data_IF_190577643035
#
_entry.id   IF_190577643035
#
_cell.length_a   1.000
_cell.length_b   1.000
_cell.length_c   1.000
_cell.angle_alpha   90.00
_cell.angle_beta   90.00
_cell.angle_gamma   90.00
#
_symmetry.space_group_name_H-M   'P 1'
#
loop_
_entity.id
_entity.type
_entity.pdbx_description
1 polymer ?
#
# COMPACT_ATOMS: atom_id res chain seq x y z
N UNK A 1 -4.95 37.90 -32.98
CA UNK A 1 -5.32 37.12 -32.34
C UNK A 1 -5.14 36.25 -31.90
N UNK A 2 -4.46 36.08 -30.62
CA UNK A 2 -3.41 34.48 -30.77
C UNK A 2 -4.33 33.43 -29.69
N UNK A 3 -4.53 32.55 -30.82
CA UNK A 3 -5.14 31.38 -30.17
C UNK A 3 -4.22 30.50 -30.01
N UNK A 4 -3.89 30.89 -27.95
CA UNK A 4 -3.53 30.23 -27.04
C UNK A 4 -4.16 28.57 -27.21
N UNK A 5 -3.40 27.73 -28.14
CA UNK A 5 -3.90 26.10 -28.55
C UNK A 5 -2.90 25.26 -27.03
N UNK A 6 -3.73 25.94 -26.02
CA UNK A 6 -3.53 24.99 -24.85
C UNK A 6 -4.55 23.35 -24.79
N UNK A 7 -3.51 22.80 -25.73
CA UNK A 7 -3.89 21.73 -25.34
C UNK A 7 -3.08 21.33 -24.25
N UNK A 8 -3.40 21.94 -22.92
CA UNK A 8 -3.47 21.45 -21.79
C UNK A 8 -3.68 19.69 -21.13
N UNK A 9 -2.35 19.50 -20.91
CA UNK A 9 -2.35 17.93 -20.84
C UNK A 9 -3.76 17.70 -19.80
N UNK A 10 -5.01 17.14 -20.52
CA UNK A 10 -6.26 16.72 -19.43
C UNK A 10 -5.44 14.94 -18.42
N UNK A 11 -4.35 14.97 -19.16
CA UNK A 11 -3.85 13.64 -17.79
C UNK A 11 -2.72 14.23 -16.73
N UNK A 12 -2.29 15.61 -16.76
CA UNK A 12 -1.72 15.98 -15.58
C UNK A 12 -2.51 16.10 -14.17
N UNK A 13 -2.05 15.51 -13.56
CA UNK A 13 -2.73 15.47 -11.86
C UNK A 13 -1.57 16.07 -11.09
N UNK A 14 -2.06 16.51 -9.82
CA UNK A 14 -0.99 17.23 -8.74
C UNK A 14 -1.40 16.37 -7.48
N UNK A 15 -0.48 16.01 -7.07
CA UNK A 15 -0.53 15.16 -5.73
C UNK A 15 0.02 15.70 -4.73
N UNK A 16 -0.48 16.06 -3.51
CA UNK A 16 0.25 16.22 -2.37
C UNK A 16 0.69 14.87 -1.20
N UNK A 17 1.91 15.08 -1.68
CA UNK A 17 2.40 14.15 -0.44
C UNK A 17 2.78 14.65 1.26
N UNK A 18 2.78 14.11 1.73
CA UNK A 18 3.73 14.03 3.56
C UNK A 18 4.00 13.48 3.73
N UNK A 19 5.35 13.78 4.23
CA UNK A 19 6.53 12.59 4.89
C UNK A 19 6.48 12.65 6.12
N UNK A 20 7.02 11.80 7.14
CA UNK A 20 7.06 10.78 8.58
C UNK A 20 7.60 12.23 9.41
N UNK A 21 8.57 13.06 9.01
CA UNK A 21 9.10 14.72 9.24
C UNK A 21 8.43 15.91 8.93
N UNK A 22 7.05 15.79 8.51
CA UNK A 22 6.09 16.56 8.03
C UNK A 22 7.07 17.64 6.85
N UNK A 23 8.16 17.08 6.09
CA UNK A 23 8.43 17.93 4.73
C UNK A 23 8.15 17.11 3.60
N UNK A 24 6.92 17.70 3.90
CA UNK A 24 5.80 17.28 1.97
C UNK A 24 5.88 17.73 1.39
N UNK A 25 5.38 17.90 -0.09
CA UNK A 25 5.57 18.70 -0.83
C UNK A 25 4.14 18.37 -1.91
N UNK A 26 4.54 18.83 -3.30
CA UNK A 26 3.47 18.51 -4.17
C UNK A 26 4.25 18.31 -5.23
N UNK A 27 3.24 17.18 -5.96
CA UNK A 27 4.21 16.54 -7.41
C UNK A 27 3.33 16.68 -8.63
N UNK A 28 3.81 17.32 -9.62
CA UNK A 28 2.83 16.83 -10.81
C UNK A 28 3.31 16.20 -11.72
N UNK A 29 2.64 15.02 -12.09
CA UNK A 29 2.66 14.05 -12.88
C UNK A 29 1.68 13.69 -13.53
N UNK A 30 1.33 13.13 -14.82
CA UNK A 30 0.90 12.20 -16.20
C UNK A 30 0.39 11.24 -15.94
N UNK A 31 0.38 11.04 -14.51
CA UNK A 31 -0.44 9.55 -14.25
C UNK A 31 -1.55 9.82 -13.37
N UNK A 32 -2.79 9.53 -14.41
CA UNK A 32 -4.15 9.35 -14.47
C UNK A 32 -4.78 8.56 -12.82
N UNK A 33 -4.41 7.45 -12.72
CA UNK A 33 -4.16 6.32 -11.71
C UNK A 33 -3.92 6.42 -10.49
N UNK A 34 -4.48 6.96 -9.06
CA UNK A 34 -4.34 7.14 -8.39
C UNK A 34 -3.57 6.34 -7.35
N UNK A 35 -3.80 4.72 -7.60
CA UNK A 35 -3.07 4.31 -7.06
C UNK A 35 -1.30 3.76 -7.58
N UNK A 36 -0.99 4.08 -8.76
CA UNK A 36 -0.21 4.15 -9.82
C UNK A 36 0.61 5.34 -9.03
N UNK A 37 -0.43 6.37 -8.87
CA UNK A 37 0.91 7.89 -8.13
C UNK A 37 1.49 7.41 -6.94
N UNK A 38 0.69 6.81 -6.38
CA UNK A 38 0.77 6.30 -4.80
C UNK A 38 2.08 5.53 -4.47
N UNK A 39 1.80 4.65 -4.97
CA UNK A 39 3.42 3.41 -5.93
C UNK A 39 4.35 4.56 -6.51
N UNK A 40 4.27 4.97 -6.92
CA UNK A 40 5.49 6.23 -7.54
C UNK A 40 6.31 6.94 -6.48
N UNK A 41 5.17 7.75 -5.71
CA UNK A 41 5.77 8.91 -4.84
C UNK A 41 6.03 7.93 -3.74
N UNK A 42 5.82 6.72 -2.90
CA UNK A 42 6.39 5.82 -1.75
C UNK A 42 7.74 4.99 -2.70
N UNK A 43 7.74 5.23 -3.58
CA UNK A 43 9.04 4.76 -4.17
C UNK A 43 10.26 5.60 -4.11
N UNK A 44 9.74 6.84 -5.04
CA UNK A 44 10.74 8.09 -5.51
C UNK A 44 10.80 8.69 -3.85
N UNK A 45 10.02 8.62 -2.83
CA UNK A 45 10.20 9.48 -1.54
C UNK A 45 10.20 8.43 -0.25
N UNK A 46 11.63 8.37 0.52
CA UNK A 46 11.49 7.40 1.58
C UNK A 46 10.07 8.61 2.81
N UNK A 47 9.88 7.54 3.56
CA UNK A 47 9.19 7.72 4.99
C UNK A 47 7.17 8.69 4.13
N UNK A 48 7.21 8.46 3.23
CA UNK A 48 5.77 9.14 2.81
C UNK A 48 4.57 8.34 3.58
N UNK A 49 4.16 9.34 4.42
CA UNK A 49 2.78 8.61 5.30
C UNK A 49 1.53 9.14 4.62
N UNK A 50 1.56 9.79 3.93
CA UNK A 50 0.08 10.81 3.40
C UNK A 50 0.42 11.11 2.21
N UNK A 51 -0.65 10.84 0.91
CA UNK A 51 -0.56 11.15 -0.13
C UNK A 51 -2.16 11.88 -0.67
N UNK A 52 -2.39 12.84 -0.40
CA UNK A 52 -3.28 13.52 -1.27
C UNK A 52 -3.36 14.25 -2.45
N UNK A 53 -4.96 14.01 -3.21
CA UNK A 53 -5.58 14.39 -4.65
C UNK A 53 -6.75 14.95 -4.46
N UNK A 54 -7.48 16.06 -5.66
CA UNK A 54 -8.25 16.63 -5.50
C UNK A 54 -9.44 15.89 -4.53
N UNK A 55 -9.77 14.95 -4.60
CA UNK A 55 -11.07 14.37 -4.07
C UNK A 55 -10.92 12.43 -3.59
N UNK A 56 -8.87 11.95 -3.43
CA UNK A 56 -8.64 10.66 -3.20
C UNK A 56 -7.53 11.21 -2.01
N UNK A 57 -7.74 10.61 -1.12
CA UNK A 57 -6.42 10.25 0.39
C UNK A 57 -5.86 9.02 0.41
N UNK A 58 -4.71 8.78 0.31
CA UNK A 58 -4.00 7.72 0.64
C UNK A 58 -3.51 7.85 1.76
N UNK A 59 -3.26 7.36 3.41
CA UNK A 59 -2.68 6.71 4.34
C UNK A 59 -2.11 5.64 4.33
N UNK A 60 -0.63 5.40 4.98
CA UNK A 60 0.29 4.68 5.18
C UNK A 60 -0.46 4.27 6.67
N UNK A 61 -1.44 3.51 6.64
CA UNK A 61 -2.02 2.73 7.69
C UNK A 61 -0.90 1.41 8.45
N UNK A 62 -0.90 2.64 9.24
CA UNK A 62 0.46 1.42 10.40
C UNK A 62 -0.68 0.23 11.26
N UNK A 63 -0.65 -0.64 10.30
CA UNK A 63 -1.02 -2.35 10.69
C UNK A 63 -2.62 -2.30 10.50
N UNK A 64 -2.66 -3.73 10.06
CA UNK A 64 -4.21 -4.20 9.91
C UNK A 64 -4.96 -4.35 11.30
N UNK A 65 -5.46 -3.27 11.80
CA UNK A 65 -6.72 -3.51 12.99
C UNK A 65 -7.67 -4.68 12.00
N UNK A 66 -7.28 -5.97 12.45
CA UNK A 66 -9.01 -6.81 11.85
C UNK A 66 -10.11 -6.56 12.38
N UNK A 67 -10.82 -5.37 11.65
CA UNK A 67 -12.38 -5.74 11.64
C UNK A 67 -13.11 -4.51 10.56
N UNK A 68 -13.30 -4.70 9.71
CA UNK A 68 -14.99 -5.50 10.03
C UNK A 68 -15.49 -6.29 9.02
N UNK A 69 -15.53 -7.12 8.89
CA UNK A 69 -15.94 -7.99 7.66
C UNK A 69 -18.06 -8.56 8.43
N UNK A 70 -18.73 -7.05 7.93
CA UNK A 70 -19.86 -7.37 8.46
C UNK A 70 -20.30 -8.44 8.00
N UNK A 71 -20.52 -10.05 7.99
CA UNK A 71 -21.71 -10.62 7.27
C UNK A 71 -21.72 -11.78 8.90
N UNK A 72 -23.28 -11.62 9.41
CA UNK A 72 -24.15 -11.77 10.32
C UNK A 72 -23.73 -13.50 10.20
N UNK A 73 -24.01 -13.72 12.24
CA UNK A 73 -23.74 -15.41 12.75
C UNK A 73 -24.61 -16.35 11.43
N UNK A 74 -24.10 -17.29 11.49
CA UNK A 74 -24.98 -18.94 12.19
C UNK A 74 -23.69 -20.10 12.39
N UNK A 75 -24.09 -20.71 13.22
CA UNK A 75 -23.19 -21.50 14.16
C UNK A 75 -22.92 -23.08 12.83
N UNK A 76 -22.03 -22.94 13.27
CA UNK A 76 -21.35 -24.47 14.08
C UNK A 76 -20.16 -25.03 14.30
N UNK A 77 -20.21 -25.94 15.19
CA UNK A 77 -19.16 -26.57 15.93
C UNK A 77 -18.40 -27.53 15.14
N UNK A 78 -17.58 -28.19 14.99
CA UNK A 78 -16.57 -28.97 15.76
C UNK A 78 -15.82 -29.49 14.71
N UNK A 79 -14.81 -30.46 14.90
CA UNK A 79 -14.25 -30.90 16.27
C UNK A 79 -12.74 -31.54 15.77
N UNK A 80 -11.53 -31.86 16.45
CA UNK A 80 -10.48 -32.25 16.74
C UNK A 80 -10.06 -33.19 16.17
N UNK A 81 -8.69 -33.15 15.83
CA UNK A 81 -8.17 -34.14 15.46
C UNK A 81 -6.41 -33.81 15.33
N UNK A 82 -5.18 -34.33 16.44
CA UNK A 82 -4.54 -35.17 16.43
C UNK A 82 -3.16 -34.83 15.34
N UNK A 83 -1.97 -34.48 15.68
CA UNK A 83 -1.39 -35.28 16.74
C UNK A 83 0.30 -34.16 16.62
N UNK A 84 1.20 -33.81 17.03
CA UNK A 84 2.33 -33.46 16.81
C UNK A 84 3.30 -34.98 17.23
N UNK A 85 4.26 -34.71 15.70
CA UNK A 85 5.00 -35.66 15.68
C UNK A 85 6.37 -35.06 15.97
N UNK A 86 6.89 -35.51 16.97
CA UNK A 86 8.10 -34.93 17.55
C UNK A 86 9.30 -35.77 16.60
N UNK A 87 10.55 -35.03 16.83
CA UNK A 87 11.94 -35.47 16.69
C UNK A 87 12.57 -36.36 15.50
N UNK A 88 13.20 -35.93 14.55
CA UNK A 88 14.63 -36.41 14.29
C UNK A 88 16.13 -35.84 14.21
N UNK A 89 16.69 -35.87 15.54
CA UNK A 89 18.02 -35.40 15.17
C UNK A 89 19.31 -35.87 14.00
N UNK A 90 19.97 -34.83 13.52
CA UNK A 90 21.45 -35.28 13.40
C UNK A 90 21.73 -36.48 12.55
N UNK A 91 22.97 -35.98 11.48
CA UNK A 91 24.07 -36.26 11.17
C UNK A 91 24.79 -35.26 10.38
N UNK A 92 26.30 -34.85 10.93
CA UNK A 92 27.19 -35.00 10.24
C UNK A 92 28.37 -35.91 9.61
N UNK A 93 28.13 -35.58 8.29
CA UNK A 93 29.43 -36.48 7.46
C UNK A 93 30.07 -35.53 6.25
N UNK A 94 31.59 -35.29 6.51
CA UNK A 94 32.72 -35.79 6.38
C UNK A 94 33.13 -36.46 4.65
N UNK A 95 34.35 -36.26 4.47
CA UNK A 95 34.66 -36.54 3.22
C UNK A 95 34.09 -36.38 1.93
N UNK A 96 35.26 -35.54 1.06
CA UNK A 96 35.16 -35.34 -0.63
C UNK A 96 36.56 -34.35 -0.92
#
# INVERSE_FOLDING_TARGET
>A
MLHINGRWNESMKSYLFTTETDRGGVMLCDINDFDTAVAYLCKRFDGVVKIESAEQVWQLSETPSIADNSMAAEANQIESTSAPVDEHAESPDLFG
#
